data_IF_887441411757
#
_entry.id   IF_887441411757
#
_cell.length_a   1.000
_cell.length_b   1.000
_cell.length_c   1.000
_cell.angle_alpha   90.00
_cell.angle_beta   90.00
_cell.angle_gamma   90.00
#
_symmetry.space_group_name_H-M   'P 1'
#
loop_
_entity.id
_entity.type
_entity.pdbx_description
1 polymer ?
#
# COMPACT_ATOMS: atom_id res chain seq x y z
N UNK A 1 2.31 -17.62 16.58
CA UNK A 1 2.76 -15.88 16.39
C UNK A 1 1.70 -14.84 15.41
N UNK A 2 0.61 -14.61 15.33
CA UNK A 2 0.16 -13.75 14.51
C UNK A 2 0.49 -12.56 14.22
N UNK A 3 1.42 -12.41 13.35
CA UNK A 3 1.90 -10.75 12.87
C UNK A 3 0.33 -9.49 13.24
N UNK A 4 0.90 -9.16 14.44
CA UNK A 4 -0.21 -7.96 14.83
C UNK A 4 0.21 -6.62 14.01
N UNK A 5 0.92 -6.76 12.97
CA UNK A 5 1.11 -4.78 12.27
C UNK A 5 1.34 -5.28 10.50
N UNK A 6 0.32 -6.25 10.02
CA UNK A 6 0.69 -6.30 8.86
C UNK A 6 -0.04 -5.47 7.87
N UNK A 7 0.68 -4.76 7.07
CA UNK A 7 0.22 -3.67 6.41
C UNK A 7 0.68 -3.70 4.57
N UNK A 8 -0.48 -4.28 3.74
CA UNK A 8 -0.13 -4.96 2.46
C UNK A 8 -1.61 -4.47 1.53
N UNK A 9 -1.45 -4.53 0.71
CA UNK A 9 -2.24 -4.91 -0.59
C UNK A 9 -2.84 -6.51 -0.89
N UNK A 10 -3.85 -6.70 -0.45
CA UNK A 10 -4.56 -8.04 -0.65
C UNK A 10 -5.61 -8.29 -1.67
N UNK A 11 -4.85 -8.93 -2.96
CA UNK A 11 -5.83 -9.22 -3.64
C UNK A 11 -6.89 -10.87 -3.03
N UNK A 12 -8.56 -10.15 -3.19
CA UNK A 12 -9.50 -10.96 -1.98
C UNK A 12 -10.08 -11.77 -3.03
N UNK A 13 -9.76 -11.28 -4.93
CA UNK A 13 -10.59 -11.80 -5.93
C UNK A 13 -9.72 -11.85 -7.27
N UNK A 14 -9.47 -12.92 -7.88
CA UNK A 14 -8.96 -12.78 -9.00
C UNK A 14 -9.33 -12.72 -10.61
N UNK A 15 -10.93 -12.70 -10.67
CA UNK A 15 -11.61 -12.33 -11.56
C UNK A 15 -12.92 -12.26 -11.26
N UNK A 16 -13.65 -11.26 -11.43
CA UNK A 16 -12.67 -9.83 -11.86
C UNK A 16 -11.80 -9.76 -10.81
N UNK A 17 -10.54 -9.13 -10.81
CA UNK A 17 -9.37 -8.74 -9.93
C UNK A 17 -9.89 -7.76 -8.80
N UNK A 18 -9.77 -7.92 -7.96
CA UNK A 18 -9.87 -7.33 -6.69
C UNK A 18 -9.33 -7.29 -5.64
N UNK A 19 -8.85 -6.00 -5.50
CA UNK A 19 -7.70 -5.60 -4.00
C UNK A 19 -7.81 -4.52 -3.32
N UNK A 20 -7.64 -5.15 -2.18
CA UNK A 20 -8.28 -4.50 -0.52
C UNK A 20 -6.66 -4.07 -0.21
N UNK A 21 -6.85 -2.86 0.99
CA UNK A 21 -6.00 -2.52 1.93
C UNK A 21 -6.16 -3.13 3.31
N UNK A 22 -5.28 -3.75 3.98
CA UNK A 22 -5.28 -4.32 5.15
C UNK A 22 -3.93 -3.82 5.89
N UNK A 23 -4.41 -3.03 7.20
CA UNK A 23 -3.97 -2.35 8.05
C UNK A 23 -3.63 -2.50 9.37
N UNK A 24 -3.39 -2.50 10.07
CA UNK A 24 -3.71 -3.12 11.62
C UNK A 24 -4.67 -3.99 11.89
N UNK A 25 -4.99 -4.92 11.23
CA UNK A 25 -5.86 -5.75 11.07
C UNK A 25 -7.08 -5.44 10.97
N UNK A 26 -7.69 -4.05 10.06
CA UNK A 26 -8.49 -3.52 9.36
C UNK A 26 -7.87 -3.51 7.60
N UNK A 27 -9.40 -3.96 7.26
CA UNK A 27 -9.87 -4.71 5.93
C UNK A 27 -10.19 -3.03 5.35
N UNK A 28 -9.65 -2.16 4.77
CA UNK A 28 -10.27 -1.25 3.52
C UNK A 28 -10.75 -1.87 2.72
N UNK A 29 -11.57 -2.08 2.43
CA UNK A 29 -12.70 -2.31 0.92
C UNK A 29 -12.74 -1.04 0.00
N UNK A 30 -12.96 -0.97 -1.28
CA UNK A 30 -12.23 0.01 -1.99
C UNK A 30 -13.66 -0.57 -3.08
N UNK A 31 -14.08 1.05 -3.62
CA UNK A 31 -15.25 0.37 -5.10
C UNK A 31 -14.21 -0.82 -5.65
N UNK A 32 -15.04 -2.03 -6.81
CA UNK A 32 -14.94 -2.52 -7.19
C UNK A 32 -15.15 -1.84 -8.56
N UNK A 33 -13.98 -2.65 -9.50
CA UNK A 33 -13.76 -1.80 -10.91
C UNK A 33 -12.47 -2.00 -11.46
N UNK A 34 -12.32 -1.60 -12.79
CA UNK A 34 -11.13 -1.29 -13.79
C UNK A 34 -9.98 -0.17 -12.61
N UNK A 35 -10.89 0.71 -11.74
CA UNK A 35 -9.98 1.54 -11.10
C UNK A 35 -9.20 0.84 -9.76
N UNK A 36 -10.03 0.02 -9.56
CA UNK A 36 -9.77 -0.49 -7.94
C UNK A 36 -8.51 -0.62 -7.19
N UNK A 37 -7.28 -1.70 -8.05
CA UNK A 37 -6.19 -1.55 -7.67
C UNK A 37 -5.30 -0.12 -7.67
N UNK A 38 -5.45 0.66 -8.57
CA UNK A 38 -5.04 2.54 -8.50
C UNK A 38 -5.92 2.95 -7.10
N UNK A 39 -7.17 3.16 -6.85
CA UNK A 39 -7.56 3.89 -5.62
C UNK A 39 -7.08 2.71 -4.24
N UNK A 40 -6.77 1.22 -4.22
CA UNK A 40 -5.75 0.85 -3.58
C UNK A 40 -4.47 1.06 -3.11
N UNK A 41 -3.76 1.61 -4.16
CA UNK A 41 -2.47 2.00 -4.00
C UNK A 41 -2.61 3.47 -3.40
N UNK A 42 -3.71 4.55 -3.96
CA UNK A 42 -3.34 5.93 -3.34
C UNK A 42 -3.74 5.77 -2.01
N UNK A 43 -4.76 4.72 -1.42
CA UNK A 43 -4.98 4.55 0.29
C UNK A 43 -3.80 4.09 0.53
N UNK A 44 -2.95 2.92 -0.33
CA UNK A 44 -1.90 2.72 0.77
C UNK A 44 -0.82 4.17 1.20
N UNK A 45 -0.64 4.30 0.09
CA UNK A 45 -0.04 5.99 0.13
C UNK A 45 -0.31 7.45 0.97
N UNK A 46 -1.45 6.72 1.18
CA UNK A 46 -1.97 7.85 1.93
C UNK A 46 -1.79 7.49 3.42
N UNK A 47 -2.08 6.07 4.10
CA UNK A 47 -1.68 5.78 5.23
C UNK A 47 -0.30 5.60 5.69
N UNK A 48 0.66 6.03 4.26
CA UNK A 48 1.79 5.46 4.87
C UNK A 48 2.36 6.96 5.44
N UNK A 49 1.47 8.31 4.31
CA UNK A 49 1.90 9.52 4.91
C UNK A 49 0.71 9.96 6.02
N UNK A 50 -0.29 9.48 6.25
CA UNK A 50 -1.17 10.29 7.23
C UNK A 50 -1.09 9.15 9.08
N UNK A 51 -0.30 8.07 8.84
CA UNK A 51 -0.66 7.38 9.87
C UNK A 51 1.28 6.75 10.31
N UNK A 52 1.18 6.62 9.26
CA UNK A 52 3.08 5.97 9.46
C UNK A 52 4.41 7.13 9.40
N UNK A 53 4.22 8.31 9.04
CA UNK A 53 4.72 9.70 9.18
C UNK A 53 5.36 9.74 8.05
N UNK A 54 5.17 9.11 6.66
CA UNK A 54 5.90 9.22 5.61
C UNK A 54 6.58 7.62 5.21
N UNK A 55 6.78 6.80 6.41
CA UNK A 55 7.47 5.47 6.80
C UNK A 55 6.95 4.30 6.23
N UNK A 56 7.06 3.73 5.41
CA UNK A 56 7.45 2.13 4.67
C UNK A 56 8.55 1.86 5.26
N UNK A 57 8.00 0.85 6.75
CA UNK A 57 8.99 0.08 7.80
C UNK A 57 10.11 1.37 7.43
N UNK A 58 11.54 0.53 7.74
CA UNK A 58 12.27 1.43 7.11
C UNK A 58 13.14 2.85 6.46
N UNK A 59 11.43 2.75 5.51
CA UNK A 59 12.43 3.55 3.89
C UNK A 59 11.53 4.87 4.52
N UNK A 60 11.81 6.13 4.24
CA UNK A 60 11.00 7.03 3.89
C UNK A 60 10.27 7.10 2.88
N UNK A 61 9.28 7.85 2.60
CA UNK A 61 8.52 8.19 0.99
C UNK A 61 7.81 9.56 1.39
N UNK A 62 8.68 10.51 1.87
CA UNK A 62 8.16 11.69 1.96
C UNK A 62 9.66 13.02 1.18
N UNK A 63 9.41 14.01 1.43
CA UNK A 63 10.28 14.64 0.87
C UNK A 63 11.97 14.54 0.80
N UNK A 64 12.27 13.90 1.62
CA UNK A 64 13.79 13.60 1.87
C UNK A 64 13.54 12.04 1.78
N UNK A 65 12.50 11.25 1.22
CA UNK A 65 12.48 9.88 0.39
C UNK A 65 13.25 9.31 -0.23
N UNK A 66 13.18 7.71 -0.77
CA UNK A 66 13.56 7.05 -1.88
C UNK A 66 12.55 7.64 -2.92
N UNK A 67 13.73 8.26 -3.78
CA UNK A 67 13.06 8.07 -5.61
C UNK A 67 12.73 6.90 -5.86
N UNK A 68 11.55 5.84 -6.13
CA UNK A 68 11.33 4.77 -5.91
C UNK A 68 12.20 4.21 -7.12
N UNK A 69 12.27 4.81 -8.18
CA UNK A 69 13.22 5.11 -9.64
C UNK A 69 14.63 4.83 -9.49
N UNK A 70 15.50 5.15 -8.68
CA UNK A 70 16.50 5.11 -8.27
C UNK A 70 16.58 3.47 -7.55
N UNK A 71 15.69 2.55 -7.08
CA UNK A 71 15.68 1.18 -6.81
C UNK A 71 15.93 0.29 -7.59
N UNK A 72 16.30 0.57 -9.05
CA UNK A 72 16.11 -0.07 -10.09
C UNK A 72 17.45 0.14 -11.00
N UNK A 73 18.54 1.06 -10.70
CA UNK A 73 19.79 0.87 -11.23
C UNK A 73 19.73 2.00 -12.14
N UNK A 74 20.44 2.34 -13.20
CA UNK A 74 20.95 2.42 -14.63
C UNK A 74 21.18 1.06 -14.88
N UNK A 75 20.80 1.19 -16.14
CA UNK A 75 21.18 -0.44 -16.77
C UNK A 75 22.22 -0.62 -17.35
#
# INVERSE_FOLDING_TARGET
TTNENVFCIHQSNINPPHYELVYQKHIYNLPKGRNNLFHTLLMFLYIIKTKESGMLGRVNLGLSGVNILWIFGEL
#
